data_IF_892646767472
#
_entry.id   IF_892646767472
#
_cell.length_a   1.000
_cell.length_b   1.000
_cell.length_c   1.000
_cell.angle_alpha   90.00
_cell.angle_beta   90.00
_cell.angle_gamma   90.00
#
_symmetry.space_group_name_H-M   'P 1'
#
loop_
_entity.id
_entity.type
_entity.pdbx_description
1 polymer ?
#
# COMPACT_ATOMS: atom_id res chain seq x y z
N UNK A 1 15.56 1.34 0.49
CA UNK A 1 15.01 1.74 -0.86
C UNK A 1 14.89 3.08 -0.07
N UNK A 2 14.80 3.83 -1.00
CA UNK A 2 14.55 5.44 -1.15
C UNK A 2 13.11 5.71 -0.61
N UNK A 3 12.77 6.55 -0.06
CA UNK A 3 11.28 6.66 0.06
C UNK A 3 11.19 6.43 1.19
N UNK A 4 12.06 5.30 2.31
CA UNK A 4 11.10 4.69 3.82
C UNK A 4 11.67 5.76 4.62
N UNK A 5 10.93 6.64 5.17
CA UNK A 5 10.78 7.29 5.87
C UNK A 5 10.26 6.68 8.15
N UNK A 6 11.09 7.31 8.80
CA UNK A 6 10.89 7.15 10.07
C UNK A 6 10.51 7.97 10.41
N UNK A 7 8.81 8.04 10.93
CA UNK A 7 7.71 9.46 11.42
C UNK A 7 7.56 9.10 13.19
N UNK A 8 7.43 10.42 13.71
CA UNK A 8 6.94 10.06 14.86
C UNK A 8 5.95 11.45 15.03
N UNK A 9 4.90 10.54 15.02
CA UNK A 9 3.57 12.19 15.55
C UNK A 9 3.72 12.77 16.73
N UNK A 10 3.58 13.03 17.03
CA UNK A 10 3.46 14.11 18.42
C UNK A 10 2.28 14.92 18.76
N UNK A 11 1.23 15.34 19.35
CA UNK A 11 0.25 15.64 19.30
C UNK A 11 0.38 16.31 20.99
N UNK A 12 0.66 17.50 21.66
CA UNK A 12 0.75 18.16 22.80
C UNK A 12 1.34 17.25 23.30
N UNK A 13 1.24 16.68 24.11
CA UNK A 13 1.53 15.59 25.61
C UNK A 13 1.53 14.14 24.74
N UNK A 14 0.96 13.89 23.65
CA UNK A 14 0.77 12.48 23.30
C UNK A 14 1.75 12.05 22.53
N UNK A 15 2.62 11.37 22.47
CA UNK A 15 3.76 10.44 21.42
C UNK A 15 3.40 9.25 21.26
N UNK A 16 3.37 8.97 19.46
CA UNK A 16 3.82 7.87 19.20
C UNK A 16 4.90 7.06 19.43
N UNK A 17 4.85 5.89 19.27
CA UNK A 17 6.20 4.62 18.56
C UNK A 17 6.81 5.56 16.98
N UNK A 18 8.27 5.48 17.03
CA UNK A 18 8.40 6.00 15.41
C UNK A 18 7.71 5.16 14.87
N UNK A 19 6.98 4.95 13.90
CA UNK A 19 6.49 4.30 12.66
C UNK A 19 7.08 4.09 11.45
N UNK A 20 7.38 2.78 10.67
CA UNK A 20 7.65 3.30 9.31
C UNK A 20 7.25 3.40 8.13
N UNK A 21 7.06 4.60 7.60
CA UNK A 21 6.56 5.35 6.36
C UNK A 21 6.83 4.64 5.40
N UNK A 22 6.29 4.42 4.28
CA UNK A 22 7.03 3.97 3.19
C UNK A 22 6.79 5.00 1.33
N UNK A 23 6.82 5.76 1.47
CA UNK A 23 6.40 6.41 -0.33
C UNK A 23 7.27 6.19 -1.23
N UNK A 24 6.67 5.34 -2.17
CA UNK A 24 6.79 4.58 -2.83
C UNK A 24 6.35 4.74 -4.64
N UNK A 25 7.16 4.97 -5.47
CA UNK A 25 6.75 5.28 -6.63
C UNK A 25 5.59 3.72 -7.42
N UNK A 26 5.07 4.25 -8.49
CA UNK A 26 3.91 3.19 -9.66
C UNK A 26 5.30 2.36 -9.49
N UNK A 27 6.39 2.28 -9.85
CA UNK A 27 7.17 1.54 -10.34
C UNK A 27 7.86 0.61 -9.09
N UNK A 28 8.27 0.97 -8.31
CA UNK A 28 8.25 0.55 -6.74
C UNK A 28 7.27 -0.34 -6.51
N UNK A 29 5.82 0.07 -6.28
CA UNK A 29 4.96 -0.48 -5.60
C UNK A 29 4.53 -1.80 -6.83
N UNK A 30 5.06 -1.72 -7.86
CA UNK A 30 4.91 -3.36 -8.53
C UNK A 30 5.72 -4.29 -8.39
N UNK A 31 7.09 -3.58 -7.94
CA UNK A 31 8.35 -4.51 -7.73
C UNK A 31 8.03 -5.18 -6.20
N UNK A 32 7.02 -4.35 -5.13
CA UNK A 32 7.10 -5.00 -3.70
C UNK A 32 5.99 -6.07 -3.46
N UNK A 33 4.70 -5.80 -4.80
CA UNK A 33 3.79 -6.53 -4.76
C UNK A 33 4.12 -8.04 -5.71
N UNK A 34 4.99 -7.65 -5.99
CA UNK A 34 5.83 -9.11 -7.09
C UNK A 34 5.83 -10.00 -5.74
N UNK A 35 5.71 -11.98 -6.08
CA UNK A 35 5.71 -12.72 -5.12
C UNK A 35 5.18 -12.55 -4.38
N UNK A 36 3.74 -11.78 -3.72
CA UNK A 36 3.47 -11.51 -2.73
C UNK A 36 2.12 -12.18 -2.80
N UNK A 37 1.64 -12.37 -4.13
CA UNK A 37 0.05 -12.93 -4.96
C UNK A 37 -0.83 -12.21 -4.52
N UNK A 38 -0.42 -10.60 -4.88
CA UNK A 38 -1.32 -9.57 -4.68
C UNK A 38 -0.87 -8.62 -6.45
N UNK A 39 -1.99 -8.29 -7.16
CA UNK A 39 -1.59 -7.66 -8.25
C UNK A 39 -2.03 -6.10 -8.15
N UNK A 40 -1.86 -5.35 -9.12
CA UNK A 40 -2.38 -3.72 -8.93
C UNK A 40 -3.31 -3.85 -10.32
N UNK A 41 -4.30 -3.68 -9.73
CA UNK A 41 -5.83 -3.65 -10.72
C UNK A 41 -5.77 -2.56 -11.22
N UNK A 42 -5.53 -0.98 -10.52
CA UNK A 42 -5.73 0.13 -11.43
C UNK A 42 -4.88 1.38 -10.06
N UNK A 43 -4.43 2.16 -11.05
CA UNK A 43 -3.92 3.25 -10.20
C UNK A 43 -5.08 4.43 -10.65
N UNK A 44 -5.12 5.12 -9.59
CA UNK A 44 -6.11 6.30 -9.85
C UNK A 44 -4.92 7.52 -9.60
N UNK A 45 -4.47 8.47 -9.98
CA UNK A 45 -3.67 9.57 -10.60
C UNK A 45 -5.24 10.67 -9.66
N UNK A 46 -4.82 10.94 -8.74
CA UNK A 46 -4.95 12.40 -8.26
C UNK A 46 -3.60 13.82 -9.56
N UNK A 47 -4.33 15.26 -9.40
CA UNK A 47 -3.76 15.57 -10.07
C UNK A 47 -2.11 16.26 -9.33
N UNK A 48 -1.95 15.45 -8.09
CA UNK A 48 -0.71 16.28 -7.44
C UNK A 48 0.37 14.75 -7.64
N UNK A 49 1.47 14.77 -6.31
CA UNK A 49 2.04 13.37 -6.91
C UNK A 49 1.96 12.33 -5.68
N UNK A 50 0.43 12.32 -5.33
CA UNK A 50 -0.20 11.57 -4.92
C UNK A 50 -1.21 10.61 -5.09
N UNK A 51 -0.66 9.35 -5.52
CA UNK A 51 -1.88 8.51 -6.19
C UNK A 51 -2.87 6.99 -5.14
N UNK A 52 -4.07 6.54 -5.64
CA UNK A 52 -4.24 5.57 -5.34
C UNK A 52 -4.17 3.93 -6.02
N UNK A 53 -3.52 3.42 -5.31
CA UNK A 53 -3.60 1.72 -6.15
C UNK A 53 -4.70 1.36 -5.87
N UNK A 54 -5.62 0.52 -6.52
CA UNK A 54 -6.49 -0.71 -6.26
C UNK A 54 -5.59 -2.10 -6.89
N UNK A 55 -5.45 -2.83 -4.86
CA UNK A 55 -4.20 -4.24 -5.50
C UNK A 55 -5.83 -5.15 -5.10
N UNK A 56 -5.84 -6.26 -5.96
CA UNK A 56 -6.39 -7.56 -5.59
C UNK A 56 -5.81 -8.71 -5.35
N UNK A 57 -6.02 -9.61 -4.53
CA UNK A 57 -5.20 -10.69 -4.28
C UNK A 57 -5.60 -11.77 -5.71
N UNK A 58 -4.60 -12.44 -5.98
CA UNK A 58 -4.30 -12.98 -7.53
C UNK A 58 -4.62 -14.77 -6.55
N UNK A 59 -5.97 -14.98 -7.36
CA UNK A 59 -6.88 -15.74 -6.97
C UNK A 59 -5.78 -16.99 -7.52
N UNK A 60 -5.25 -17.74 -6.84
CA UNK A 60 -4.18 -19.24 -7.12
C UNK A 60 -5.81 -20.03 -6.94
N UNK A 61 -5.91 -20.80 -8.29
CA UNK A 61 -6.95 -22.07 -8.41
C UNK A 61 -6.71 -22.99 -7.36
N UNK A 62 -7.08 -22.75 -6.49
CA UNK A 62 -7.44 -23.49 -5.14
C UNK A 62 -8.58 -23.15 -4.53
N UNK A 63 -9.88 -23.85 -4.54
CA UNK A 63 -11.20 -24.15 -3.88
C UNK A 63 -11.53 -23.08 -3.11
N UNK A 64 -12.75 -22.63 -3.54
CA UNK A 64 -13.89 -21.70 -3.31
C UNK A 64 -13.96 -21.10 -1.62
N UNK A 65 -13.77 -19.92 -1.74
CA UNK A 65 -14.62 -19.23 -0.54
C UNK A 65 -14.73 -18.27 -0.77
N UNK A 66 -16.35 -17.74 -0.68
CA UNK A 66 -16.34 -16.32 -1.30
C UNK A 66 -16.02 -14.85 -0.04
N UNK A 67 -15.12 -14.16 -0.02
CA UNK A 67 -15.16 -13.01 0.64
C UNK A 67 -14.00 -11.78 -0.24
N UNK A 68 -15.32 -10.95 -0.78
CA UNK A 68 -14.43 -9.56 -1.50
C UNK A 68 -14.06 -8.63 -0.63
N UNK A 69 -12.75 -8.73 -0.02
CA UNK A 69 -11.99 -8.14 1.03
C UNK A 69 -11.53 -6.67 -0.11
N UNK A 70 -11.91 -5.39 -0.44
CA UNK A 70 -10.86 -4.82 -1.00
C UNK A 70 -10.50 -3.88 0.02
N UNK A 71 -9.18 -3.96 0.37
CA UNK A 71 -8.43 -2.99 1.44
C UNK A 71 -7.46 -1.60 0.06
N UNK A 72 -8.35 -0.85 0.78
CA UNK A 72 -8.00 0.56 0.27
C UNK A 72 -6.79 1.10 0.96
N UNK A 73 -5.55 0.99 0.41
CA UNK A 73 -4.39 1.73 1.33
C UNK A 73 -4.30 3.52 0.77
N UNK A 74 -4.56 3.94 1.28
CA UNK A 74 -4.37 6.01 1.40
C UNK A 74 -2.98 5.88 1.27
N UNK A 75 -2.20 6.54 0.94
CA UNK A 75 -0.66 7.11 0.55
C UNK A 75 -0.81 8.07 0.34
#
# INVERSE_FOLDING_TARGET
MPGQLRIRVRFQRYVTKLFDFLLVSKDEMRQILEGTGWRIREFIDSGDSQYIAIIEKERVLSRKETDKGYLCLFL
#
